data_IF_015132397560
#
_entry.id   IF_015132397560
#
_cell.length_a   1.000
_cell.length_b   1.000
_cell.length_c   1.000
_cell.angle_alpha   90.00
_cell.angle_beta   90.00
_cell.angle_gamma   90.00
#
_symmetry.space_group_name_H-M   'P 1'
#
loop_
_entity.id
_entity.type
_entity.pdbx_description
1 polymer ?
#
# COMPACT_ATOMS: atom_id res chain seq x y z
N UNK A 1 4.94 -15.77 -1.80
CA UNK A 1 5.28 -14.58 -2.66
C UNK A 1 5.57 -14.73 -3.74
N UNK A 2 4.78 -15.02 -4.67
CA UNK A 2 5.40 -15.60 -6.71
C UNK A 2 5.65 -13.35 -6.85
N UNK A 3 7.14 -13.69 -6.88
CA UNK A 3 7.66 -12.46 -7.97
C UNK A 3 7.26 -12.80 -9.38
N UNK A 4 5.91 -12.63 -9.97
CA UNK A 4 5.58 -13.11 -10.75
C UNK A 4 5.69 -12.32 -12.05
N UNK A 5 6.31 -11.39 -11.68
CA UNK A 5 6.51 -10.63 -12.93
C UNK A 5 8.18 -10.54 -13.10
N UNK A 6 8.35 -10.47 -15.02
CA UNK A 6 9.80 -10.70 -15.03
C UNK A 6 10.12 -9.23 -14.81
N UNK A 7 11.83 -9.43 -14.15
CA UNK A 7 12.61 -8.32 -13.74
C UNK A 7 12.55 -7.40 -15.05
N UNK A 8 12.39 -6.07 -14.46
CA UNK A 8 12.43 -4.74 -15.66
C UNK A 8 13.82 -4.07 -14.84
N UNK A 9 15.22 -4.22 -15.77
CA UNK A 9 16.23 -3.17 -15.05
C UNK A 9 15.83 -1.84 -14.90
N UNK A 10 16.58 -1.39 -14.06
CA UNK A 10 16.25 0.11 -13.85
C UNK A 10 17.75 0.38 -13.26
N UNK A 11 18.68 1.75 -13.98
CA UNK A 11 19.76 2.34 -13.79
C UNK A 11 19.69 3.41 -13.38
N UNK A 12 20.02 3.73 -11.54
CA UNK A 12 20.22 4.91 -10.86
C UNK A 12 21.24 5.56 -10.96
N UNK A 13 21.61 7.23 -11.30
CA UNK A 13 22.40 7.54 -11.70
C UNK A 13 22.49 9.12 -10.10
N UNK A 14 24.11 8.88 -9.98
CA UNK A 14 23.91 10.09 -9.03
C UNK A 14 23.65 11.84 -9.25
N UNK A 15 22.81 12.00 -8.65
CA UNK A 15 22.05 13.60 -8.19
C UNK A 15 22.80 14.30 -7.13
N UNK A 16 22.55 15.44 -7.75
CA UNK A 16 22.34 16.82 -6.87
C UNK A 16 21.92 16.39 -5.27
N UNK A 17 21.74 16.73 -4.14
CA UNK A 17 20.74 16.94 -3.18
C UNK A 17 19.41 17.78 -3.28
N UNK A 18 18.42 16.04 -3.25
CA UNK A 18 17.05 16.52 -3.18
C UNK A 18 16.65 17.22 -2.23
N UNK A 19 15.39 18.04 -2.90
CA UNK A 19 14.91 19.62 -2.71
C UNK A 19 13.45 19.97 -2.78
N UNK A 20 12.63 19.93 -1.77
CA UNK A 20 11.18 19.61 -2.38
C UNK A 20 10.44 19.42 -0.58
N UNK A 21 9.04 19.17 -0.99
CA UNK A 21 8.05 18.41 0.08
C UNK A 21 7.33 17.13 -0.79
N UNK A 22 7.10 16.09 -0.05
CA UNK A 22 6.40 15.04 -0.39
C UNK A 22 5.62 14.42 1.09
N UNK A 23 4.11 14.02 0.21
CA UNK A 23 3.78 13.25 0.84
C UNK A 23 3.95 11.75 0.45
N UNK A 24 4.00 11.02 1.43
CA UNK A 24 4.11 9.67 1.50
C UNK A 24 2.71 8.70 1.43
N UNK A 25 2.94 7.46 0.82
CA UNK A 25 1.55 6.63 0.83
C UNK A 25 1.33 6.02 1.99
N UNK A 26 0.53 5.94 2.36
CA UNK A 26 -0.41 5.13 3.61
C UNK A 26 0.51 4.36 3.82
N UNK A 27 0.53 4.14 5.56
CA UNK A 27 1.29 2.61 6.44
C UNK A 27 0.79 1.46 5.75
N UNK A 28 1.50 0.37 5.87
CA UNK A 28 1.35 -0.51 5.04
C UNK A 28 0.82 -1.10 6.42
N UNK A 29 0.98 -1.74 7.15
CA UNK A 29 0.77 -2.42 8.33
C UNK A 29 -1.01 -2.02 8.99
N UNK A 30 -0.94 -0.31 9.39
CA UNK A 30 -2.23 -0.04 9.16
C UNK A 30 -3.27 0.11 8.20
N UNK A 31 -2.80 0.18 7.07
CA UNK A 31 -3.66 0.02 5.69
C UNK A 31 -4.32 -1.84 5.91
N UNK A 32 -3.27 -2.81 6.06
CA UNK A 32 -3.67 -4.19 6.08
C UNK A 32 -4.90 -4.05 7.08
N UNK A 33 -4.56 -3.68 8.36
CA UNK A 33 -5.51 -4.26 9.47
C UNK A 33 -7.00 -3.12 9.30
N UNK A 34 -6.71 -1.91 8.95
CA UNK A 34 -7.71 -1.29 8.47
C UNK A 34 -9.14 -2.36 7.50
N UNK A 35 -8.87 -2.44 6.57
CA UNK A 35 -9.27 -4.02 5.81
C UNK A 35 -9.82 -4.80 6.84
N UNK A 36 -9.17 -5.30 7.43
CA UNK A 36 -9.25 -6.86 8.22
C UNK A 36 -10.29 -6.36 9.46
N UNK A 37 -10.01 -5.09 10.36
CA UNK A 37 -11.37 -5.08 11.02
C UNK A 37 -12.58 -4.12 10.71
N UNK A 38 -12.34 -3.25 9.92
CA UNK A 38 -13.50 -2.97 8.88
C UNK A 38 -14.39 -4.21 8.53
N UNK A 39 -13.75 -5.21 7.78
CA UNK A 39 -14.81 -6.00 7.68
C UNK A 39 -14.91 -6.75 8.43
N UNK A 40 -14.60 -6.97 9.78
CA UNK A 40 -15.01 -7.53 10.67
C UNK A 40 -15.97 -6.43 12.08
N UNK A 41 -15.89 -5.75 11.98
CA UNK A 41 -16.93 -4.59 12.39
C UNK A 41 -18.34 -4.47 11.97
N UNK A 42 -19.15 -4.34 12.61
CA UNK A 42 -21.05 -4.25 12.47
C UNK A 42 -21.33 -2.56 11.72
N UNK A 43 -21.46 -2.15 10.93
CA UNK A 43 -21.83 -0.80 10.47
C UNK A 43 -20.47 -1.10 9.22
N UNK A 44 -20.55 0.59 8.97
CA UNK A 44 -19.57 0.54 8.14
C UNK A 44 -18.66 1.94 8.52
N UNK A 45 -17.24 0.97 7.75
CA UNK A 45 -15.72 1.56 7.96
C UNK A 45 -15.86 2.22 6.97
N UNK A 46 -15.31 3.50 6.96
CA UNK A 46 -14.41 4.71 6.10
C UNK A 46 -13.14 4.88 6.47
N UNK A 47 -12.36 4.61 5.50
CA UNK A 47 -10.92 4.29 5.78
C UNK A 47 -10.53 5.68 4.34
N UNK A 48 -9.67 6.66 4.78
CA UNK A 48 -8.89 7.94 4.17
C UNK A 48 -6.91 7.65 3.95
N UNK A 49 -6.09 7.65 3.13
CA UNK A 49 -4.62 7.96 3.17
C UNK A 49 -4.22 6.33 2.90
N UNK A 50 -5.53 5.04 2.47
CA UNK A 50 -5.49 3.59 2.57
C UNK A 50 -3.57 3.50 1.39
N UNK A 51 -3.09 2.64 1.90
CA UNK A 51 -1.81 2.33 0.85
C UNK A 51 -2.76 1.03 -0.09
N UNK A 52 -3.08 1.65 -1.29
CA UNK A 52 -3.07 0.87 -2.18
C UNK A 52 -2.17 0.13 -3.13
N UNK A 53 -1.42 -0.39 -2.37
CA UNK A 53 -0.05 -1.36 -2.76
C UNK A 53 -1.18 -2.92 -3.02
N UNK A 54 -0.66 -3.74 -3.64
CA UNK A 54 -0.86 -5.18 -4.19
C UNK A 54 -1.19 -5.93 -3.05
N UNK A 55 0.00 -5.89 -2.02
CA UNK A 55 -0.40 -6.74 -0.73
C UNK A 55 -1.46 -6.32 0.08
N UNK A 56 -2.05 -4.60 0.29
CA UNK A 56 -3.03 -4.46 0.97
C UNK A 56 -4.46 -4.48 0.06
N UNK A 57 -4.18 -4.71 -1.20
CA UNK A 57 -5.49 -5.02 -1.81
C UNK A 57 -5.75 -6.20 -2.05
N UNK A 58 -4.91 -7.54 -2.07
CA UNK A 58 -5.01 -8.43 -1.49
C UNK A 58 -5.59 -8.52 -0.11
N UNK A 59 -5.56 -8.39 0.47
CA UNK A 59 -6.32 -8.42 2.04
C UNK A 59 -7.72 -7.88 1.83
N UNK A 60 -7.65 -6.59 1.34
CA UNK A 60 -9.19 -6.14 0.92
C UNK A 60 -10.24 -7.22 0.15
N UNK A 61 -9.45 -8.02 -0.90
CA UNK A 61 -10.16 -8.70 -1.65
C UNK A 61 -10.97 -9.92 -0.85
N UNK A 62 -9.74 -10.61 0.36
CA UNK A 62 -10.00 -11.60 1.10
C UNK A 62 -10.75 -11.21 2.15
N UNK A 63 -11.42 -9.72 2.33
CA UNK A 63 -12.01 -9.46 3.36
C UNK A 63 -13.56 -9.48 2.35
N UNK A 64 -13.76 -9.74 1.44
CA UNK A 64 -15.18 -9.50 0.52
C UNK A 64 -15.11 -10.93 0.61
#
# INVERSE_FOLDING_TARGET
MSHSAAPKPATARKSSALSGAARVPGDKSISHRSFMFGGLASGETRITGLLEGEDVMRTGAAMK
#
